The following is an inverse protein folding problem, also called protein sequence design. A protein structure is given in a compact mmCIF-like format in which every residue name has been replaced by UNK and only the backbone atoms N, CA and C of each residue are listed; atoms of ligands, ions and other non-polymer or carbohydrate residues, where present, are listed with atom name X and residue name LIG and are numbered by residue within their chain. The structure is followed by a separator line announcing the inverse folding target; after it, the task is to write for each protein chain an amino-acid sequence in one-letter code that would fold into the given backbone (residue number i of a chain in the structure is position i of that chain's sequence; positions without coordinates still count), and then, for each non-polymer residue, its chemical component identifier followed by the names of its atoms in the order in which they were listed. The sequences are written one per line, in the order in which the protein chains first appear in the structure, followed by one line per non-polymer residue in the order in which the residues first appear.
data_IF_048663529673
#
_entry.id   IF_048663529673
#
_cell.length_a   1.000
_cell.length_b   1.000
_cell.length_c   1.000
_cell.angle_alpha   90.00
_cell.angle_beta   90.00
_cell.angle_gamma   90.00
#
_symmetry.space_group_name_H-M   'P 1'
#
loop_
_entity.id
_entity.type
_entity.pdbx_description
1 polymer ?
#
# COMPACT_ATOMS: atom_id res chain seq x y z
N UNK A 1 -5.08 29.61 0.47
CA UNK A 1 -5.18 30.82 1.01
C UNK A 1 -3.54 31.85 0.63
N UNK A 2 -3.04 31.61 1.01
CA UNK A 2 -1.36 32.82 0.81
C UNK A 2 -1.28 33.35 -0.85
N UNK A 3 -1.53 32.36 -1.70
CA UNK A 3 -1.15 32.91 -3.43
C UNK A 3 -2.54 33.97 -4.18
N UNK A 4 -3.44 34.14 -3.26
CA UNK A 4 -4.61 34.94 -3.50
C UNK A 4 -3.85 36.23 -3.41
N UNK A 5 -3.25 36.57 -2.32
CA UNK A 5 -2.82 37.93 -1.98
C UNK A 5 -2.14 38.39 -2.78
N UNK A 6 -1.05 37.93 -3.24
CA UNK A 6 -0.09 38.14 -4.39
C UNK A 6 -0.38 39.04 -5.51
N UNK A 7 -1.40 38.17 -6.38
CA UNK A 7 -2.03 38.17 -7.63
C UNK A 7 -2.84 39.69 -7.55
N UNK A 8 -3.92 39.95 -6.57
CA UNK A 8 -4.91 40.95 -6.08
C UNK A 8 -3.75 42.13 -5.70
N UNK A 9 -2.49 41.98 -5.02
CA UNK A 9 -1.88 43.10 -4.68
C UNK A 9 -0.60 43.85 -6.26
N UNK A 10 -0.48 42.54 -7.01
CA UNK A 10 0.01 42.94 -8.18
C UNK A 10 -0.95 43.94 -9.34
N UNK A 11 -1.98 43.54 -9.30
CA UNK A 11 -3.24 43.98 -10.04
C UNK A 11 -3.67 45.54 -9.93
N UNK A 12 -3.55 46.06 -8.40
CA UNK A 12 -3.55 46.98 -7.58
C UNK A 12 -2.84 48.08 -8.12
N UNK A 13 -1.61 47.06 -7.67
CA UNK A 13 -0.20 48.32 -8.26
C UNK A 13 0.27 48.93 -10.06
N UNK A 14 -0.86 48.05 -10.74
CA UNK A 14 -0.57 48.10 -12.01
C UNK A 14 -1.41 49.36 -12.39
N UNK A 15 -2.46 49.66 -11.47
CA UNK A 15 -3.15 50.24 -12.22
C UNK A 15 -3.28 51.50 -11.46
N UNK A 16 -2.49 51.59 -10.09
CA UNK A 16 -1.68 52.62 -9.58
C UNK A 16 -0.89 53.43 -10.52
N UNK A 17 0.22 52.84 -11.06
CA UNK A 17 0.86 53.26 -11.93
C UNK A 17 1.25 53.71 -13.63
N UNK A 18 -0.30 54.06 -13.86
CA UNK A 18 -0.46 54.11 -15.63
C UNK A 18 0.14 55.77 -15.46
N UNK A 19 1.51 55.79 -16.28
CA UNK A 19 1.96 57.43 -16.78
C UNK A 19 2.35 57.34 -18.28
N UNK A 20 1.97 57.64 -19.05
CA UNK A 20 1.96 57.23 -20.63
C UNK A 20 3.82 56.90 -21.21
N UNK A 21 3.62 55.44 -21.62
CA UNK A 21 4.68 54.94 -22.61
C UNK A 21 4.53 54.08 -23.65
N UNK A 22 4.57 53.66 -24.41
CA UNK A 22 4.76 52.80 -25.96
C UNK A 22 5.24 51.37 -25.34
N UNK A 23 6.13 51.51 -24.12
CA UNK A 23 6.93 50.32 -24.10
C UNK A 23 5.90 50.01 -22.54
N UNK A 24 5.80 50.49 -21.97
CA UNK A 24 5.05 50.37 -20.67
C UNK A 24 3.36 49.89 -21.14
N UNK A 25 2.17 49.94 -22.62
CA UNK A 25 1.63 49.51 -22.64
C UNK A 25 1.91 48.04 -23.24
N UNK A 26 2.92 47.78 -23.58
CA UNK A 26 2.75 46.76 -24.24
C UNK A 26 3.77 45.77 -22.92
N UNK A 27 4.17 45.95 -21.90
CA UNK A 27 4.49 45.31 -20.84
C UNK A 27 2.98 44.77 -20.40
N UNK A 28 2.36 45.88 -19.84
CA UNK A 28 0.77 45.55 -19.12
C UNK A 28 -0.07 44.45 -20.36
N UNK A 29 -0.18 44.67 -21.69
CA UNK A 29 -0.92 43.51 -22.58
C UNK A 29 0.00 42.51 -22.45
N UNK A 30 1.64 42.19 -22.62
CA UNK A 30 1.76 40.66 -22.40
C UNK A 30 1.62 40.41 -20.90
N UNK A 31 1.81 40.65 -19.94
CA UNK A 31 1.25 40.09 -18.41
C UNK A 31 0.14 40.09 -18.64
N UNK A 32 -1.22 41.09 -18.78
CA UNK A 32 -2.62 40.66 -19.22
C UNK A 32 -3.05 39.28 -19.86
N UNK A 33 -1.92 39.07 -21.26
CA UNK A 33 -2.06 37.73 -21.99
C UNK A 33 -1.57 36.65 -21.17
N UNK A 34 -0.38 36.97 -20.45
CA UNK A 34 0.39 35.72 -19.45
C UNK A 34 -0.63 35.33 -18.56
N UNK A 35 -1.72 36.38 -17.56
CA UNK A 35 -2.15 36.18 -16.88
C UNK A 35 -3.72 35.39 -16.92
N UNK A 36 -4.04 35.61 -17.99
CA UNK A 36 -5.73 35.01 -18.99
C UNK A 36 -4.92 33.78 -19.45
N UNK A 37 -4.24 33.25 -19.87
CA UNK A 37 -3.46 32.44 -20.53
C UNK A 37 -3.45 31.27 -18.62
N UNK A 38 -2.86 31.76 -18.09
CA UNK A 38 -2.60 30.88 -16.61
C UNK A 38 -4.20 30.80 -16.29
N UNK A 39 -4.78 31.40 -16.43
CA UNK A 39 -6.11 31.34 -15.75
C UNK A 39 -7.12 30.37 -16.87
N UNK A 40 -7.00 30.47 -18.17
CA UNK A 40 -7.46 29.45 -18.64
C UNK A 40 -7.21 28.22 -18.75
N UNK A 41 -5.76 27.91 -18.11
CA UNK A 41 -4.59 26.71 -17.84
C UNK A 41 -5.43 26.03 -16.85
N UNK A 42 -5.68 27.28 -15.60
CA UNK A 42 -6.10 26.83 -14.18
C UNK A 42 -7.66 26.00 -14.30
N UNK A 43 -8.17 26.90 -15.71
CA UNK A 43 -10.09 26.02 -15.91
C UNK A 43 -9.95 25.22 -16.23
N UNK A 44 -8.90 24.87 -17.78
CA UNK A 44 -8.75 23.09 -18.16
C UNK A 44 -8.28 21.93 -16.93
N UNK A 45 -7.61 22.87 -16.19
CA UNK A 45 -7.39 21.63 -14.71
C UNK A 45 -8.72 21.10 -13.72
N UNK A 46 -9.52 22.20 -13.72
CA UNK A 46 -10.80 22.05 -12.80
C UNK A 46 -11.23 21.71 -13.26
N UNK A 47 -11.92 21.98 -14.89
CA UNK A 47 -12.71 21.05 -16.11
C UNK A 47 -12.10 19.84 -15.86
N UNK A 48 -10.62 19.42 -16.20
CA UNK A 48 -10.40 17.54 -15.47
C UNK A 48 -10.69 17.10 -14.60
N UNK A 49 -10.18 17.98 -13.00
CA UNK A 49 -10.88 17.17 -12.08
C UNK A 49 -12.20 16.86 -11.65
N UNK A 50 -12.93 17.79 -12.37
CA UNK A 50 -14.82 17.87 -12.08
C UNK A 50 -14.82 16.44 -12.83
N UNK A 51 -14.38 16.38 -14.10
CA UNK A 51 -15.05 15.23 -15.16
C UNK A 51 -14.24 14.26 -14.48
N UNK A 52 -13.21 13.70 -13.68
CA UNK A 52 -12.65 12.78 -12.72
C UNK A 52 -13.58 12.55 -11.53
N UNK A 53 -14.36 13.61 -11.48
CA UNK A 53 -15.37 13.44 -10.07
C UNK A 53 -16.91 12.73 -10.79
N UNK A 54 -17.18 13.41 -11.32
CA UNK A 54 -18.16 12.53 -12.01
C UNK A 54 -17.80 11.40 -12.70
N UNK A 55 -16.78 10.92 -13.22
CA UNK A 55 -16.52 9.41 -13.59
C UNK A 55 -16.23 8.83 -12.25
N UNK A 56 -15.85 9.23 -11.09
CA UNK A 56 -16.04 8.35 -10.11
C UNK A 56 -17.37 8.20 -9.48
N UNK A 57 -18.47 8.99 -9.72
CA UNK A 57 -19.15 9.29 -9.17
C UNK A 57 -20.30 8.38 -10.53
N UNK A 58 -19.81 8.19 -11.16
CA UNK A 58 -21.24 7.21 -11.92
C UNK A 58 -20.56 5.65 -12.00
N UNK A 59 -19.22 5.67 -11.82
CA UNK A 59 -19.01 4.47 -11.11
C UNK A 59 -19.33 3.66 -9.93
N UNK A 60 -19.40 4.43 -9.31
CA UNK A 60 -19.85 3.92 -7.72
C UNK A 60 -21.56 3.97 -7.72
N UNK A 61 -22.11 4.99 -8.65
CA UNK A 61 -23.28 4.43 -8.95
C UNK A 61 -23.55 3.28 -9.75
N UNK A 62 -22.84 2.42 -9.97
CA UNK A 62 -22.45 1.00 -10.90
C UNK A 62 -22.51 -0.17 -9.89
N UNK A 63 -22.63 0.12 -8.23
CA UNK A 63 -23.09 -0.55 -7.61
C UNK A 63 -24.33 -1.03 -7.71
N UNK A 64 -24.91 -1.71 -8.54
CA UNK A 64 -26.02 -2.78 -8.71
C UNK A 64 -26.51 -2.83 -7.16
N UNK A 65 -27.22 -1.81 -6.31
CA UNK A 65 -28.08 -2.64 -5.31
C UNK A 65 -29.20 -3.61 -5.35
N UNK A 66 -28.03 -4.79 -5.35
CA UNK A 66 -28.45 -5.95 -5.53
C UNK A 66 -29.56 -6.20 -4.21
N UNK A 67 -30.81 -5.39 -4.55
CA UNK A 67 -32.15 -6.09 -3.56
C UNK A 67 -32.29 -7.74 -3.92
N UNK A 68 -31.63 -8.62 -3.01
CA UNK A 68 -31.72 -9.66 -3.01
C UNK A 68 -32.92 -10.25 -2.64
N UNK A 69 -33.84 -10.70 -3.56
CA UNK A 69 -35.47 -11.50 -3.73
C UNK A 69 -34.82 -12.79 -2.30
N UNK A 70 -34.89 -12.38 -1.17
CA UNK A 70 -34.98 -13.50 -0.28
C UNK A 70 -35.54 -14.81 -1.37
N UNK A 71 -34.89 -15.63 -1.29
CA UNK A 71 -34.86 -16.79 -2.32
C UNK A 71 -34.45 -17.70 -0.76
N UNK A 72 -35.31 -18.83 -0.32
CA UNK A 72 -35.33 -19.39 0.84
C UNK A 72 -34.06 -20.42 0.71
N UNK A 73 -32.83 -20.06 0.44
CA UNK A 73 -31.95 -20.86 0.31
C UNK A 73 -31.44 -21.34 1.62
N UNK A 74 -31.04 -22.24 1.43
CA UNK A 74 -30.15 -22.48 3.07
C UNK A 74 -29.13 -21.86 3.05
N UNK A 75 -28.65 -21.80 4.73
CA UNK A 75 -27.53 -20.41 4.43
C UNK A 75 -26.25 -20.74 4.52
N UNK A 76 -25.56 -22.56 3.22
CA UNK A 76 -24.37 -22.84 3.04
C UNK A 76 -23.11 -22.41 2.77
N UNK A 77 -23.38 -20.37 2.52
CA UNK A 77 -22.10 -19.53 2.60
C UNK A 77 -22.41 -19.06 3.68
N UNK A 78 -21.16 -19.51 4.35
CA UNK A 78 -20.40 -19.09 5.47
C UNK A 78 -19.37 -17.89 5.28
N UNK A 79 -19.37 -16.15 5.67
CA UNK A 79 -18.78 -15.46 4.92
C UNK A 79 -17.05 -16.10 6.33
N UNK A 80 -16.03 -14.79 5.73
CA UNK A 80 -15.20 -14.20 6.52
C UNK A 80 -15.44 -13.62 7.91
N UNK A 81 -14.81 -13.40 8.51
CA UNK A 81 -14.93 -12.90 9.86
C UNK A 81 -13.58 -12.67 10.86
N UNK A 82 -13.53 -11.19 11.56
CA UNK A 82 -12.05 -11.15 11.88
C UNK A 82 -11.65 -11.95 13.10
N UNK A 83 -10.82 -12.77 12.72
CA UNK A 83 -10.20 -13.48 13.87
C UNK A 83 -9.98 -12.50 14.88
N UNK A 84 -9.90 -13.05 16.29
CA UNK A 84 -9.27 -12.48 17.41
C UNK A 84 -7.89 -13.04 17.78
N UNK A 85 -7.33 -12.00 18.03
CA UNK A 85 -5.54 -12.04 18.59
C UNK A 85 -5.32 -13.55 19.17
N UNK A 86 -4.74 -14.47 18.60
CA UNK A 86 -4.15 -15.81 19.30
C UNK A 86 -5.52 -16.94 18.73
N UNK A 87 -6.56 -16.67 17.67
CA UNK A 87 -6.91 -17.46 17.17
C UNK A 87 -6.10 -18.52 16.17
N UNK A 88 -5.41 -17.89 15.40
CA UNK A 88 -4.52 -18.58 14.60
C UNK A 88 -2.90 -18.10 15.13
N UNK A 89 -2.44 -19.00 16.00
CA UNK A 89 -1.03 -18.99 16.98
C UNK A 89 0.20 -18.96 15.87
N UNK A 90 0.18 -19.64 14.62
CA UNK A 90 0.90 -19.71 13.62
C UNK A 90 0.59 -18.94 12.73
N UNK A 91 -0.20 -17.82 12.63
CA UNK A 91 0.29 -16.89 11.25
C UNK A 91 0.78 -15.50 12.01
N UNK A 92 1.53 -15.78 11.13
CA UNK A 92 2.48 -13.87 11.22
C UNK A 92 2.68 -13.29 9.64
N UNK A 93 2.62 -12.03 9.76
CA UNK A 93 2.80 -11.64 8.33
C UNK A 93 4.32 -10.67 8.56
N UNK A 94 4.64 -11.53 7.02
CA UNK A 94 5.89 -10.94 6.32
C UNK A 94 5.88 -9.73 5.91
N UNK A 95 6.76 -8.68 6.41
CA UNK A 95 7.18 -7.47 6.25
C UNK A 95 8.34 -6.98 5.93
N UNK A 96 8.75 -6.01 5.19
CA UNK A 96 9.87 -5.40 4.75
C UNK A 96 9.62 -4.50 5.34
N UNK A 97 11.32 -3.60 6.37
CA UNK A 97 11.80 -2.55 6.76
C UNK A 97 12.26 -1.96 6.18
N UNK A 98 12.10 -0.94 5.41
CA UNK A 98 13.09 0.26 4.97
C UNK A 98 13.29 1.15 5.44
N UNK A 99 14.20 1.84 5.84
CA UNK A 99 14.76 3.15 6.43
C UNK A 99 14.73 4.41 4.79
N UNK A 100 13.47 5.19 5.54
CA UNK A 100 13.27 6.37 4.87
C UNK A 100 13.60 7.54 6.00
N UNK A 101 14.44 8.19 5.70
CA UNK A 101 14.84 9.44 6.49
C UNK A 101 15.32 9.14 7.81
N UNK A 102 14.39 9.54 9.02
CA UNK A 102 14.53 8.99 10.35
C UNK A 102 13.28 8.25 10.58
N UNK A 103 12.69 7.87 9.59
CA UNK A 103 11.71 6.74 9.97
C UNK A 103 12.05 5.52 9.20
N UNK A 104 11.03 4.49 9.22
CA UNK A 104 10.77 3.41 8.96
C UNK A 104 9.34 3.29 8.18
N UNK A 105 9.57 3.00 6.38
CA UNK A 105 8.51 2.41 5.96
C UNK A 105 8.34 1.26 5.91
N UNK A 106 7.12 0.15 6.50
CA UNK A 106 6.91 -1.05 6.75
C UNK A 106 6.22 -1.47 4.96
N UNK A 107 6.23 -2.24 4.70
CA UNK A 107 5.34 -2.66 3.19
C UNK A 107 5.23 -4.27 3.59
N UNK A 108 3.78 -4.47 3.86
CA UNK A 108 3.56 -6.03 4.14
C UNK A 108 3.91 -6.80 2.36
N UNK A 109 3.88 -8.11 2.79
CA UNK A 109 4.32 -8.45 1.80
C UNK A 109 3.49 -10.43 1.64
N UNK A 110 3.25 -10.18 2.50
CA UNK A 110 2.34 -11.45 2.72
C UNK A 110 2.08 -11.90 4.12
N UNK A 111 1.77 -13.72 4.06
CA UNK A 111 1.81 -14.40 5.16
C UNK A 111 2.49 -15.49 5.41
N UNK A 112 2.95 -16.30 6.58
CA UNK A 112 3.63 -17.00 6.41
C UNK A 112 3.15 -18.10 8.16
N UNK A 113 3.27 -19.51 8.30
CA UNK A 113 3.20 -20.27 9.18
C UNK A 113 4.19 -20.50 9.59
N UNK A 114 4.24 -20.54 11.42
CA UNK A 114 5.47 -21.16 11.98
C UNK A 114 4.92 -22.70 12.25
N UNK A 115 6.61 -22.92 11.86
CA UNK A 115 6.50 -24.41 12.17
C UNK A 115 6.95 -25.18 13.10
N UNK A 116 8.15 -24.27 13.74
CA UNK A 116 9.01 -24.79 14.87
C UNK A 116 9.63 -23.28 15.55
N UNK A 117 10.45 -23.73 16.29
CA UNK A 117 10.64 -22.27 17.23
C UNK A 117 11.82 -21.34 16.57
N UNK A 118 12.22 -21.98 14.97
CA UNK A 118 13.07 -21.31 14.03
C UNK A 118 12.90 -20.96 12.99
N UNK A 119 11.46 -21.63 12.30
CA UNK A 119 11.41 -21.52 11.23
C UNK A 119 9.69 -21.32 10.65
N UNK A 120 9.95 -21.18 9.86
CA UNK A 120 8.30 -20.13 9.54
C UNK A 120 8.37 -21.15 7.91
N UNK A 121 7.37 -21.40 7.52
CA UNK A 121 6.80 -21.85 5.85
C UNK A 121 6.00 -20.71 5.48
N UNK A 122 6.41 -20.23 4.25
CA UNK A 122 5.63 -19.24 3.26
C UNK A 122 5.90 -19.96 1.44
N UNK A 123 5.37 -18.68 0.51
CA UNK A 123 5.27 -19.15 -0.72
C UNK A 123 6.96 -18.35 -0.65
N UNK A 124 7.43 -18.93 -2.24
CA UNK A 124 8.66 -18.56 -2.81
C UNK A 124 8.72 -17.07 -3.49
N UNK A 125 7.33 -16.88 -3.96
CA UNK A 125 7.14 -15.58 -4.56
C UNK A 125 6.75 -14.39 -3.65
N UNK A 126 7.02 -14.60 -2.49
CA UNK A 126 7.08 -13.61 -1.55
C UNK A 126 8.39 -13.03 -0.89
N UNK A 127 9.20 -13.71 -0.97
CA UNK A 127 10.68 -13.12 -1.04
C UNK A 127 11.52 -13.06 -1.95
N UNK A 128 10.68 -12.60 -3.62
CA UNK A 128 11.49 -12.33 -4.53
C UNK A 128 11.19 -10.79 -4.34
N UNK A 129 12.97 -10.05 -5.16
CA UNK A 129 12.63 -8.19 -5.02
C UNK A 129 11.17 -7.59 -5.79
N UNK A 130 10.85 -7.66 -5.46
CA UNK A 130 9.83 -6.20 -6.53
C UNK A 130 10.04 -5.16 -6.30
N UNK A 131 10.96 -5.68 -7.94
CA UNK A 131 11.81 -4.07 -8.84
C UNK A 131 13.25 -3.46 -7.92
N UNK A 132 14.03 -3.00 -9.01
CA UNK A 132 15.79 -2.71 -8.50
C UNK A 132 15.71 -1.81 -7.36
N UNK A 133 15.15 -1.56 -6.45
CA UNK A 133 15.11 -0.53 -6.06
C UNK A 133 15.25 -0.79 -4.01
N UNK A 134 16.45 -1.24 -3.72
CA UNK A 134 16.58 -1.59 -2.22
C UNK A 134 17.31 -2.51 -1.97
N UNK A 135 18.43 -3.04 -2.28
CA UNK A 135 19.26 -3.80 -1.96
C UNK A 135 19.44 -4.26 -0.42
N UNK A 136 18.57 -3.35 0.49
CA UNK A 136 18.95 -3.68 1.97
C UNK A 136 17.59 -3.90 2.56
N UNK A 137 16.84 -4.47 1.83
CA UNK A 137 15.13 -4.75 2.96
C UNK A 137 15.67 -6.10 3.67
N UNK A 138 15.74 -5.48 5.02
CA UNK A 138 14.88 -6.71 5.94
C UNK A 138 13.76 -6.86 5.93
N UNK A 139 13.49 -8.34 5.52
CA UNK A 139 12.17 -8.63 6.26
C UNK A 139 12.16 -9.55 7.53
N UNK A 140 10.93 -9.74 8.14
CA UNK A 140 10.42 -9.68 9.47
C UNK A 140 8.88 -10.26 9.08
N UNK A 141 9.38 -11.22 10.30
CA UNK A 141 7.86 -12.01 10.61
C UNK A 141 7.08 -11.14 12.00
N UNK A 142 6.63 -10.79 11.35
CA UNK A 142 5.54 -9.84 12.45
C UNK A 142 4.13 -11.11 13.04
N UNK A 143 4.44 -11.31 14.86
CA UNK A 143 3.50 -11.85 15.07
C UNK A 143 2.17 -11.05 16.29
N UNK A 144 1.59 -11.79 16.71
CA UNK A 144 0.61 -11.04 17.77
C UNK A 144 0.22 -9.39 17.66
N UNK A 145 -0.31 -9.08 16.29
CA UNK A 145 -1.37 -7.90 16.35
C UNK A 145 -2.68 -7.60 15.05
N UNK A 146 -3.11 -6.60 15.73
CA UNK A 146 -4.21 -6.60 14.09
C UNK A 146 -3.70 -5.80 13.20
N UNK A 147 -3.46 -6.33 11.80
CA UNK A 147 -3.21 -5.72 10.69
C UNK A 147 -2.87 -4.46 10.70
N UNK A 148 -4.02 -3.60 11.38
CA UNK A 148 -4.00 -1.99 11.23
C UNK A 148 -2.40 -1.34 11.73
N UNK A 149 -1.39 -1.36 11.22
CA UNK A 149 -0.33 -0.42 11.01
C UNK A 149 0.14 0.00 12.84
N UNK A 150 -0.59 0.08 13.49
CA UNK A 150 -0.51 0.80 14.70
C UNK A 150 -0.93 -0.02 16.31
N UNK A 151 -0.93 -1.71 16.27
CA UNK A 151 -1.00 -2.56 17.32
C UNK A 151 0.89 -2.06 17.63
N UNK A 152 -0.04 -1.93 19.60
CA UNK A 152 1.33 -1.60 20.38
C UNK A 152 2.48 -2.91 20.47
N UNK A 153 1.94 -3.74 20.09
CA UNK A 153 2.10 -5.25 21.10
C UNK A 153 2.51 -6.16 20.20
N UNK A 154 2.77 -6.15 18.89
CA UNK A 154 3.47 -6.93 17.99
C UNK A 154 4.77 -7.53 18.28
N UNK A 155 4.95 -8.75 17.41
CA UNK A 155 6.28 -9.28 17.33
C UNK A 155 7.11 -9.17 16.66
N UNK A 156 8.14 -8.85 16.27
CA UNK A 156 8.83 -8.92 15.15
C UNK A 156 10.02 -9.74 14.83
N UNK A 157 10.17 -10.62 14.36
CA UNK A 157 11.47 -11.19 14.08
C UNK A 157 12.11 -11.49 13.09
N UNK A 158 13.56 -11.05 12.86
CA UNK A 158 14.34 -10.90 12.11
C UNK A 158 14.42 -11.87 11.58
N UNK A 159 13.82 -12.11 9.82
CA UNK A 159 14.23 -13.28 8.89
C UNK A 159 15.61 -12.88 8.15
N UNK A 160 16.67 -14.50 8.66
CA UNK A 160 18.12 -14.30 9.00
C UNK A 160 18.46 -15.26 7.46
N UNK A 161 17.80 -16.33 7.32
CA UNK A 161 17.55 -17.14 6.31
C UNK A 161 16.71 -17.27 5.28
N UNK A 162 16.82 -17.64 4.39
CA UNK A 162 15.57 -18.13 3.25
C UNK A 162 16.51 -18.98 2.41
N UNK A 163 14.80 -19.76 2.20
CA UNK A 163 15.60 -21.49 1.95
C UNK A 163 14.19 -21.66 1.11
N UNK A 164 14.52 -21.26 -0.34
CA UNK A 164 13.52 -21.36 -1.26
C UNK A 164 13.24 -22.89 -2.00
N UNK A 165 12.46 -23.70 -2.27
CA UNK A 165 12.67 -24.87 -3.15
C UNK A 165 13.68 -24.81 -4.11
N UNK A 166 14.46 -25.54 -4.18
CA UNK A 166 15.95 -25.96 -4.93
C UNK A 166 14.83 -25.83 -6.73
N UNK A 167 13.65 -26.46 -6.78
CA UNK A 167 12.95 -26.34 -8.21
C UNK A 167 11.71 -25.26 -8.29
N UNK A 168 12.28 -24.30 -7.41
CA UNK A 168 10.68 -23.33 -7.58
C UNK A 168 10.64 -22.50 -9.47
N UNK A 169 9.98 -22.25 -10.02
CA UNK A 169 9.92 -21.91 -11.30
C UNK A 169 10.56 -22.22 -12.41
N UNK A 170 11.13 -23.56 -12.35
CA UNK A 170 11.49 -24.38 -12.93
C UNK A 170 11.13 -25.06 -13.98
N UNK A 171 10.02 -25.58 -13.71
CA UNK A 171 8.59 -26.36 -14.83
C UNK A 171 7.72 -25.09 -15.27
N UNK A 172 7.39 -24.54 -14.72
CA UNK A 172 6.07 -23.30 -14.78
C UNK A 172 6.15 -22.50 -13.75
N UNK A 173 5.39 -21.08 -14.39
CA UNK A 173 5.32 -19.96 -12.93
C UNK A 173 4.64 -20.70 -11.92
N UNK A 174 5.53 -20.35 -11.23
CA UNK A 174 4.92 -20.37 -9.31
C UNK A 174 4.91 -22.02 -8.82
N UNK A 175 5.74 -23.05 -9.79
CA UNK A 175 5.95 -24.49 -9.90
C UNK A 175 7.03 -24.80 -8.36
N UNK A 176 6.67 -25.11 -7.40
CA UNK A 176 7.28 -25.44 -5.83
C UNK A 176 7.54 -24.25 -5.21
N UNK A 177 6.12 -23.63 -5.85
CA UNK A 177 6.33 -21.94 -4.40
C UNK A 177 5.90 -22.13 -3.19
N UNK A 178 7.02 -22.76 -2.91
CA UNK A 178 7.83 -22.93 -1.09
C UNK A 178 8.69 -22.82 -0.25
N UNK A 179 9.04 -22.05 0.54
CA UNK A 179 10.00 -21.33 1.00
C UNK A 179 10.07 -21.58 2.41
N UNK A 180 11.59 -22.17 3.36
CA UNK A 180 10.94 -21.99 4.34
C UNK A 180 12.10 -20.45 4.91
N UNK A 181 11.53 -19.77 6.28
CA UNK A 181 12.08 -18.50 6.07
C UNK A 181 12.79 -18.77 7.98
N UNK A 182 14.23 -19.09 8.15
CA UNK A 182 15.08 -18.88 9.41
C UNK A 182 14.64 -17.74 10.28
N UNK A 183 14.37 -17.42 11.20
CA UNK A 183 14.51 -16.42 11.97
C UNK A 183 15.63 -16.19 13.12
N UNK A 184 16.15 -15.53 13.20
CA UNK A 184 17.54 -14.71 13.32
C UNK A 184 17.41 -15.46 15.65
N UNK A 185 16.42 -15.25 15.50
CA UNK A 185 15.59 -15.59 17.73
C UNK A 185 15.13 -16.27 17.68
N UNK A 186 14.55 -17.64 18.49
CA UNK A 186 13.49 -18.40 18.29
C UNK A 186 11.73 -17.51 19.12
N UNK A 187 10.95 -18.27 17.87
CA UNK A 187 9.69 -17.93 18.85
C UNK A 187 9.56 -18.12 20.29
N UNK A 188 8.91 -17.14 20.86
CA UNK A 188 8.53 -17.41 22.33
C UNK A 188 7.68 -17.70 22.11
N UNK A 189 7.56 -19.31 22.69
CA UNK A 189 5.68 -19.48 23.14
C UNK A 189 5.06 -19.17 24.17
N UNK A 190 4.06 -19.18 23.72
CA UNK A 190 3.39 -18.33 24.59
C UNK A 190 1.64 -17.21 23.42
N UNK A 191 1.38 -16.78 23.45
CA UNK A 191 0.40 -16.32 21.99
C UNK A 191 0.95 -16.74 20.31
N UNK A 192 2.09 -16.49 20.15
CA UNK A 192 2.73 -17.49 19.23
C UNK A 192 3.06 -19.02 19.37
N UNK A 193 2.76 -19.68 18.58
CA UNK A 193 2.55 -21.37 18.67
C UNK A 193 3.19 -21.98 17.39
N UNK A 194 3.81 -23.03 17.37
CA UNK A 194 3.64 -23.65 15.68
C UNK A 194 2.35 -24.46 15.71
N UNK A 195 2.14 -24.49 13.86
CA UNK A 195 1.06 -25.53 13.49
C UNK A 195 1.92 -26.90 13.32
N UNK A 196 1.55 -27.98 13.15
CA UNK A 196 2.13 -29.14 12.10
C UNK A 196 1.98 -28.99 10.71
N UNK A 197 3.41 -29.99 10.29
CA UNK A 197 3.05 -29.92 8.93
C UNK A 197 2.54 -31.12 9.07
N UNK A 198 1.68 -31.03 7.49
CA UNK A 198 1.39 -32.91 7.30
C UNK A 198 2.12 -33.74 6.70
N UNK A 199 2.03 -34.92 7.29
CA UNK A 199 3.12 -36.44 6.96
C UNK A 199 2.78 -37.31 6.02
N UNK A 200 3.71 -37.49 5.27
CA UNK A 200 3.52 -38.11 4.31
C UNK A 200 3.44 -39.66 4.83
N UNK A 201 2.06 -40.46 4.56
CA UNK A 201 2.01 -41.22 4.56
C UNK A 201 2.55 -42.63 3.45
N UNK A 202 3.34 -43.60 4.14
CA UNK A 202 3.76 -44.07 2.97
C UNK A 202 2.87 -45.35 3.14
N UNK A 203 2.32 -45.64 2.03
CA UNK A 203 1.20 -47.01 2.27
C UNK A 203 1.68 -47.59 0.97
#
# INVERSE_FOLDING_TARGET
MRVYWRSIVLLINIIITANYNLLHCIRIITTLVYCIFHILQWQMEIKQCVIFIIIIIIHQGSTRYHSRKHVNATPYIIGGYNAFIGDFPFMVAIITKTKILDNYALAFRGAASIVSAYWAISAAHLTKPIHDLISSRVMYLRGNTSHWWGGKDFVDHRIEEIYEHENYGKKAEYDCDIVLLKVAKPFRYGIEKPVAVAGKYYT
#
